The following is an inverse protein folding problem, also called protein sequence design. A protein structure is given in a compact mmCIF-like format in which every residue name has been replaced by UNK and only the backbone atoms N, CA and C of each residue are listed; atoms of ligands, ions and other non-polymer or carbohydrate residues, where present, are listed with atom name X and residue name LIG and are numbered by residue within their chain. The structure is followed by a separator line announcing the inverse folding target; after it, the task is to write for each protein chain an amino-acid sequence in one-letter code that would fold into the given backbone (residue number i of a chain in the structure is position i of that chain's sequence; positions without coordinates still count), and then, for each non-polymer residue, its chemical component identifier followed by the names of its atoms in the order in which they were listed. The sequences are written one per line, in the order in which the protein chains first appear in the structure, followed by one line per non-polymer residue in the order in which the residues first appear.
data_IF_163298099949
#
_entry.id   IF_163298099949
#
_cell.length_a   1.000
_cell.length_b   1.000
_cell.length_c   1.000
_cell.angle_alpha   90.00
_cell.angle_beta   90.00
_cell.angle_gamma   90.00
#
_symmetry.space_group_name_H-M   'P 1'
#
loop_
_entity.id
_entity.type
_entity.pdbx_description
1 polymer ?
#
# COMPACT_ATOMS: atom_id res chain seq x y z
N UNK A 1 17.18 22.23 -3.05
CA UNK A 1 15.85 21.98 -4.26
C UNK A 1 14.98 20.28 -3.34
N UNK A 2 14.44 20.78 -3.03
CA UNK A 2 13.52 19.18 -2.76
C UNK A 2 13.46 18.49 -3.59
N UNK A 3 14.40 17.16 -3.69
CA UNK A 3 13.94 15.93 -4.27
C UNK A 3 12.60 15.72 -4.47
N UNK A 4 11.71 15.87 -5.22
CA UNK A 4 10.01 15.23 -5.47
C UNK A 4 10.15 14.03 -5.47
N UNK A 5 9.42 12.75 -5.15
CA UNK A 5 9.97 11.97 -5.36
C UNK A 5 8.73 11.53 -6.40
N UNK A 6 9.43 10.55 -7.44
CA UNK A 6 9.04 10.55 -8.78
C UNK A 6 7.66 9.34 -8.46
N UNK A 7 6.65 9.69 -7.73
CA UNK A 7 5.46 8.98 -7.40
C UNK A 7 4.63 8.71 -9.17
N UNK A 8 4.22 7.34 -9.50
CA UNK A 8 3.90 7.07 -10.76
C UNK A 8 2.48 6.85 -9.85
N UNK A 9 1.79 6.73 -8.86
CA UNK A 9 0.52 7.01 -8.33
C UNK A 9 0.45 7.53 -7.23
N UNK A 10 -0.54 8.42 -6.53
CA UNK A 10 -0.40 9.43 -5.60
C UNK A 10 -1.58 9.50 -4.88
N UNK A 11 -2.95 8.86 -4.73
CA UNK A 11 -4.03 9.11 -5.02
C UNK A 11 -5.23 8.12 -3.55
N UNK A 12 -6.00 9.00 -3.05
CA UNK A 12 -7.02 8.20 -2.06
C UNK A 12 -7.95 8.14 -2.17
N UNK A 13 -8.41 6.51 -2.72
CA UNK A 13 -9.10 5.46 -2.86
C UNK A 13 -10.42 4.90 -1.85
N UNK A 14 -11.75 5.24 -2.32
CA UNK A 14 -12.21 3.93 -1.15
C UNK A 14 -12.44 2.36 -1.78
N UNK A 15 -11.44 1.49 -0.80
CA UNK A 15 -11.30 0.07 -1.01
C UNK A 15 -11.87 -1.00 -0.14
N UNK A 16 -12.68 -1.93 -0.33
CA UNK A 16 -13.21 -2.53 0.46
C UNK A 16 -12.01 -3.62 1.45
N UNK A 17 -11.93 -3.65 2.52
CA UNK A 17 -11.13 -3.93 3.56
C UNK A 17 -11.59 -5.03 4.00
N UNK A 18 -11.23 -6.04 3.99
CA UNK A 18 -11.49 -7.93 4.46
C UNK A 18 -10.62 -8.18 5.65
N UNK A 19 -10.99 -8.01 6.56
CA UNK A 19 -10.47 -8.45 7.62
C UNK A 19 -10.06 -9.84 8.35
N UNK A 20 -9.40 -10.30 8.90
CA UNK A 20 -9.13 -12.04 9.59
C UNK A 20 -10.38 -12.32 9.37
N UNK A 21 -11.43 -11.91 10.53
CA UNK A 21 -12.75 -12.35 11.06
C UNK A 21 -13.75 -12.80 10.07
N UNK A 22 -13.33 -11.91 8.69
CA UNK A 22 -14.19 -12.23 6.98
C UNK A 22 -15.00 -10.50 7.26
N UNK A 23 -15.06 -9.82 7.87
CA UNK A 23 -15.90 -8.59 7.96
C UNK A 23 -14.94 -7.71 7.19
N UNK A 24 -15.76 -7.41 5.92
CA UNK A 24 -15.47 -6.29 5.12
C UNK A 24 -16.26 -4.88 5.73
N UNK A 25 -15.22 -4.21 5.48
CA UNK A 25 -15.17 -2.83 5.29
C UNK A 25 -15.01 -1.83 4.49
N UNK A 26 -15.63 -0.67 3.60
CA UNK A 26 -15.17 0.40 2.86
C UNK A 26 -14.44 1.48 3.76
N UNK A 27 -13.12 1.51 3.38
CA UNK A 27 -12.08 2.38 3.40
C UNK A 27 -11.73 2.93 2.70
N UNK A 28 -11.72 4.63 2.94
CA UNK A 28 -10.42 5.55 2.03
C UNK A 28 -9.10 5.49 2.57
N UNK A 29 -8.32 5.16 1.63
CA UNK A 29 -7.14 4.34 1.52
C UNK A 29 -5.91 5.38 1.04
N UNK A 30 -5.08 5.80 1.22
CA UNK A 30 -3.94 7.00 0.44
C UNK A 30 -3.16 5.49 0.21
N UNK A 31 -3.31 5.63 -1.21
CA UNK A 31 -2.04 4.14 -2.07
C UNK A 31 -1.30 5.50 -2.41
N UNK A 32 -0.13 5.13 -2.38
CA UNK A 32 1.37 5.98 -3.02
C UNK A 32 2.25 4.74 -3.51
N UNK A 33 2.60 4.67 -4.89
CA UNK A 33 3.56 4.16 -5.83
C UNK A 33 4.48 4.89 -6.60
N UNK A 34 5.64 4.60 -5.56
CA UNK A 34 6.82 5.76 -6.24
C UNK A 34 7.78 4.10 -7.05
N UNK A 35 8.75 5.04 -8.10
CA UNK A 35 10.00 4.42 -8.76
C UNK A 35 10.93 4.67 -8.02
N UNK A 36 12.10 3.74 -7.44
CA UNK A 36 13.31 4.18 -6.91
C UNK A 36 14.26 4.32 -8.27
N UNK A 37 14.61 4.72 -9.17
CA UNK A 37 15.05 4.69 -10.34
C UNK A 37 16.82 4.02 -10.05
N UNK A 38 17.42 4.47 -9.16
CA UNK A 38 19.10 4.31 -8.38
C UNK A 38 18.94 2.78 -8.36
N UNK A 39 17.92 2.10 -7.58
CA UNK A 39 17.63 0.59 -6.98
C UNK A 39 16.91 -0.08 -8.07
N UNK A 40 16.25 0.44 -8.96
CA UNK A 40 15.39 -0.48 -9.74
C UNK A 40 14.43 -0.95 -9.05
N UNK A 41 13.86 -0.42 -8.43
CA UNK A 41 12.89 -1.05 -6.98
C UNK A 41 11.64 0.29 -6.91
N UNK A 42 10.56 -0.63 -7.06
CA UNK A 42 8.94 0.14 -6.96
C UNK A 42 8.56 -0.14 -5.26
N UNK A 43 8.34 0.92 -4.61
CA UNK A 43 7.99 0.73 -3.51
C UNK A 43 6.33 1.37 -3.47
N UNK A 44 5.19 0.28 -2.89
CA UNK A 44 3.78 0.23 -3.09
C UNK A 44 3.80 0.82 -1.34
N UNK A 45 2.94 1.75 -0.74
CA UNK A 45 2.50 1.84 0.43
C UNK A 45 0.76 1.83 0.40
N UNK A 46 0.22 1.43 1.61
CA UNK A 46 -0.80 2.11 1.68
C UNK A 46 -1.05 2.46 3.21
N UNK A 47 -1.74 3.94 2.87
CA UNK A 47 -2.47 4.37 4.80
C UNK A 47 -3.53 4.43 4.78
N UNK A 48 -4.36 4.42 5.89
CA UNK A 48 -5.71 4.66 6.11
C UNK A 48 -5.45 6.47 6.95
N UNK A 49 -6.25 7.05 6.15
CA UNK A 49 -6.24 8.66 6.95
C UNK A 49 -6.51 9.26 7.99
N UNK A 50 -7.32 7.76 8.44
CA UNK A 50 -7.94 8.15 10.04
C UNK A 50 -7.67 7.31 10.79
N UNK A 51 -6.24 6.00 10.57
CA UNK A 51 -5.86 5.35 11.42
C UNK A 51 -4.76 5.28 11.06
N UNK A 52 -3.89 5.83 11.51
CA UNK A 52 -2.00 6.01 11.52
C UNK A 52 -1.35 4.67 11.77
N UNK A 53 -2.00 3.54 12.47
CA UNK A 53 -1.47 2.33 12.83
C UNK A 53 -2.00 1.17 11.70
N UNK A 54 -2.52 1.90 10.72
CA UNK A 54 -2.96 1.36 9.26
C UNK A 54 -2.10 1.91 8.04
N UNK A 55 -0.62 1.03 8.20
CA UNK A 55 0.47 1.82 7.18
C UNK A 55 1.32 0.47 6.71
N UNK A 56 0.80 -0.09 5.51
CA UNK A 56 1.64 -1.47 4.95
C UNK A 56 2.28 -0.78 3.97
N UNK A 57 3.34 -1.51 4.03
CA UNK A 57 4.12 -0.98 2.44
C UNK A 57 5.46 -2.00 2.60
N UNK A 58 5.44 -2.43 1.21
CA UNK A 58 6.58 -3.34 0.87
C UNK A 58 7.60 -2.85 -1.00
N UNK A 59 8.50 -3.19 -0.55
CA UNK A 59 9.49 -2.75 -1.64
C UNK A 59 9.46 -4.12 -2.72
N UNK A 60 9.07 -3.90 -3.73
CA UNK A 60 9.39 -4.84 -5.53
C UNK A 60 10.53 -4.53 -6.31
N UNK A 61 11.87 -5.31 -5.95
CA UNK A 61 12.95 -5.60 -7.07
C UNK A 61 12.92 -6.28 -8.23
N UNK A 62 13.75 -6.24 -9.00
CA UNK A 62 13.66 -7.65 -9.78
C UNK A 62 13.31 -8.80 -9.57
N UNK A 63 14.50 -9.69 -8.23
CA UNK A 63 14.32 -10.70 -7.55
C UNK A 63 13.37 -11.08 -7.24
N UNK A 64 12.72 -9.75 -6.15
CA UNK A 64 10.83 -9.96 -5.51
C UNK A 64 10.25 -10.53 -6.85
N UNK A 65 10.08 -9.42 -7.65
CA UNK A 65 9.35 -9.70 -8.89
C UNK A 65 9.33 -11.03 -9.58
N UNK A 66 10.51 -11.50 -10.02
CA UNK A 66 10.86 -13.23 -10.10
C UNK A 66 9.74 -13.86 -9.45
N UNK A 67 10.10 -14.44 -8.10
CA UNK A 67 9.30 -15.16 -6.95
C UNK A 67 7.70 -14.61 -7.02
N UNK A 68 7.53 -13.31 -6.96
CA UNK A 68 5.71 -12.87 -7.50
C UNK A 68 5.34 -13.67 -8.76
N UNK A 69 6.17 -13.58 -10.21
CA UNK A 69 5.79 -14.21 -11.35
C UNK A 69 5.97 -15.25 -11.36
N UNK A 70 6.68 -15.77 -11.35
CA UNK A 70 6.29 -17.58 -10.86
C UNK A 70 5.55 -17.95 -10.19
N UNK A 71 4.88 -17.52 -8.94
CA UNK A 71 3.97 -18.01 -8.08
C UNK A 71 2.68 -17.58 -8.59
N UNK A 72 2.18 -16.55 -9.26
CA UNK A 72 1.13 -16.16 -9.90
C UNK A 72 0.71 -16.02 -11.62
N UNK A 73 2.33 -17.35 -12.46
CA UNK A 73 2.04 -17.03 -13.63
C UNK A 73 1.90 -15.55 -14.44
N UNK A 74 2.88 -14.72 -13.99
CA UNK A 74 2.16 -13.35 -14.82
C UNK A 74 3.18 -13.85 -15.89
N UNK A 75 3.08 -13.28 -17.07
CA UNK A 75 3.71 -13.38 -18.55
C UNK A 75 4.43 -11.74 -18.64
N UNK A 76 4.52 -11.08 -17.68
CA UNK A 76 5.01 -9.44 -18.09
C UNK A 76 6.62 -9.57 -17.37
N UNK A 77 7.68 -8.99 -17.87
CA UNK A 77 8.08 -8.47 -17.00
C UNK A 77 8.25 -7.57 -16.30
N UNK A 78 9.37 -7.13 -15.23
CA UNK A 78 9.35 -5.96 -14.03
C UNK A 78 9.16 -4.37 -14.49
N UNK A 79 9.26 -4.61 -15.93
CA UNK A 79 8.97 -3.20 -16.58
C UNK A 79 7.99 -2.81 -17.00
N UNK A 80 7.05 -3.96 -17.33
CA UNK A 80 5.95 -4.24 -17.36
C UNK A 80 4.87 -4.31 -16.40
N UNK A 81 5.64 -4.58 -15.35
CA UNK A 81 4.94 -4.91 -13.84
C UNK A 81 4.69 -3.35 -13.86
N UNK A 82 5.85 -2.56 -13.57
CA UNK A 82 5.70 -1.77 -12.94
C UNK A 82 4.22 -0.64 -13.60
N UNK A 83 4.43 -0.50 -14.66
CA UNK A 83 2.93 0.00 -14.92
C UNK A 83 2.34 -0.84 -15.21
N UNK A 84 1.91 -1.94 -15.55
CA UNK A 84 0.68 -2.58 -15.11
C UNK A 84 -0.28 -2.78 -14.01
N UNK A 85 0.52 -2.28 -12.74
CA UNK A 85 -0.37 -2.19 -11.17
C UNK A 85 -0.69 -0.65 -11.15
N UNK A 86 0.03 0.30 -11.83
CA UNK A 86 -0.71 1.79 -11.96
C UNK A 86 -1.56 1.64 -12.90
N UNK A 87 -1.99 1.09 -13.76
CA UNK A 87 -3.00 0.81 -14.91
C UNK A 87 -4.27 0.19 -14.68
N UNK A 88 -3.97 -1.05 -13.52
CA UNK A 88 -5.03 -1.62 -12.46
C UNK A 88 -5.87 -0.45 -11.70
N UNK A 89 -4.77 -0.06 -10.93
CA UNK A 89 -5.46 1.17 -9.92
C UNK A 89 -6.46 2.21 -10.36
N UNK A 90 -5.54 2.99 -11.81
CA UNK A 90 -6.76 3.28 -12.71
C UNK A 90 -7.71 2.78 -13.08
N UNK A 91 -7.98 1.60 -13.68
CA UNK A 91 -9.02 0.96 -14.31
C UNK A 91 -9.99 0.74 -12.88
N UNK A 92 -9.30 0.25 -11.69
CA UNK A 92 -10.47 0.47 -10.59
C UNK A 92 -11.00 1.81 -10.28
N UNK A 93 -10.58 2.70 -10.42
CA UNK A 93 -10.90 4.12 -10.75
C UNK A 93 -11.82 4.56 -11.48
N UNK A 94 -11.65 4.21 -12.45
CA UNK A 94 -13.19 3.77 -13.63
C UNK A 94 -13.75 2.68 -13.48
N UNK A 95 -14.15 2.01 -12.46
CA UNK A 95 -15.15 0.74 -12.15
C UNK A 95 -14.96 -0.27 -13.32
N UNK A 96 -13.71 -0.51 -13.77
CA UNK A 96 -13.19 -1.68 -14.96
C UNK A 96 -12.65 -2.13 -14.59
N UNK A 97 -12.39 -2.82 -12.85
CA UNK A 97 -11.85 -3.75 -12.31
C UNK A 97 -12.04 -3.36 -10.71
N UNK A 98 -11.97 -4.93 -10.32
CA UNK A 98 -12.40 -4.53 -8.59
C UNK A 98 -11.08 -5.10 -8.21
N UNK A 99 -11.11 -4.30 -6.58
CA UNK A 99 -9.74 -4.21 -6.05
C UNK A 99 -10.35 -4.75 -4.42
N UNK A 100 -9.81 -5.41 -3.78
CA UNK A 100 -9.83 -5.42 -2.45
C UNK A 100 -8.42 -5.37 -1.47
N UNK A 101 -8.48 -5.05 -0.29
CA UNK A 101 -6.98 -4.98 0.60
C UNK A 101 -7.82 -6.50 1.74
N UNK A 102 -6.95 -7.79 2.02
CA UNK A 102 -7.17 -8.25 2.91
C UNK A 102 -6.02 -8.11 4.21
N UNK A 103 -6.52 -8.27 5.26
CA UNK A 103 -5.69 -7.84 6.16
C UNK A 103 -5.45 -9.33 7.23
N UNK A 104 -4.46 -9.73 7.18
CA UNK A 104 -4.23 -10.99 8.24
C UNK A 104 -3.06 -10.19 9.26
N UNK A 105 -3.91 -9.62 10.81
CA UNK A 105 -2.34 -9.75 11.70
C UNK A 105 -1.37 -8.17 10.93
N UNK A 106 -0.33 -8.64 10.53
CA UNK A 106 0.79 -7.43 10.53
C UNK A 106 1.19 -7.75 8.70
N UNK A 107 0.25 -8.64 8.31
CA UNK A 107 0.19 -8.48 6.11
C UNK A 107 -1.27 -7.94 6.21
N UNK A 108 -0.58 -6.93 4.73
CA UNK A 108 -1.97 -7.04 3.55
C UNK A 108 -1.95 -6.89 2.64
N UNK A 109 -2.78 -7.57 1.85
CA UNK A 109 -2.51 -8.31 0.68
C UNK A 109 -3.68 -7.55 -0.44
N UNK A 110 -2.95 -6.66 -1.51
CA UNK A 110 -4.00 -6.48 -2.42
C UNK A 110 -4.65 -7.39 -3.49
N UNK A 111 -5.73 -7.68 -3.65
CA UNK A 111 -6.22 -8.42 -4.77
C UNK A 111 -6.74 -7.39 -5.74
N UNK A 112 -6.24 -7.73 -7.06
CA UNK A 112 -6.73 -7.13 -8.21
C UNK A 112 -7.70 -8.13 -9.32
N UNK A 113 -9.06 -7.82 -9.22
CA UNK A 113 -10.00 -9.20 -10.10
C UNK A 113 -10.34 -8.23 -11.03
N UNK A 114 -10.50 -9.18 -12.20
CA UNK A 114 -11.62 -8.92 -13.22
C UNK A 114 -12.90 -9.39 -13.58
N UNK A 115 -14.04 -9.00 -13.70
CA UNK A 115 -14.93 -9.40 -13.95
C UNK A 115 -15.16 -10.52 -15.13
N UNK A 116 -15.08 -11.69 -15.25
CA UNK A 116 -15.30 -13.01 -16.22
C UNK A 116 -16.83 -13.55 -16.64
N UNK A 117 -17.17 -14.29 -17.06
CA UNK A 117 -18.52 -14.70 -17.68
C UNK A 117 -18.90 -15.40 -16.64
N UNK A 118 -18.45 -16.52 -15.70
CA UNK A 118 -18.39 -17.39 -14.44
C UNK A 118 -17.79 -16.58 -13.53
N UNK A 119 -17.49 -15.74 -12.92
CA UNK A 119 -17.29 -15.32 -11.36
C UNK A 119 -16.17 -14.07 -11.74
N UNK A 120 -14.94 -14.30 -10.83
CA UNK A 120 -14.27 -13.16 -10.93
C UNK A 120 -12.59 -13.70 -10.84
N UNK A 121 -12.00 -12.80 -11.63
CA UNK A 121 -10.33 -13.86 -11.47
C UNK A 121 -9.57 -12.72 -11.27
N UNK A 122 -8.83 -13.62 -10.49
CA UNK A 122 -7.73 -13.17 -10.15
C UNK A 122 -6.50 -12.70 -10.81
N UNK A 123 -6.03 -10.86 -11.01
CA UNK A 123 -5.29 -10.88 -11.98
C UNK A 123 -3.82 -11.28 -11.47
N UNK A 124 -4.05 -10.11 -10.31
CA UNK A 124 -2.44 -9.90 -9.44
C UNK A 124 -2.85 -9.94 -7.81
N UNK A 125 -2.13 -10.70 -7.02
CA UNK A 125 -1.84 -10.05 -5.49
C UNK A 125 -0.66 -9.51 -5.35
N UNK A 126 -1.39 -8.64 -4.31
CA UNK A 126 0.65 -7.81 -4.09
C UNK A 126 0.37 -7.96 -2.33
N UNK A 127 1.32 -8.82 -1.61
CA UNK A 127 1.47 -8.79 -0.02
C UNK A 127 2.19 -7.65 0.15
N UNK A 128 2.16 -6.84 1.20
CA UNK A 128 2.80 -5.80 2.05
C UNK A 128 2.66 -6.31 3.35
N UNK A 129 3.47 -5.32 3.95
CA UNK A 129 4.14 -5.85 5.48
C UNK A 129 3.87 -4.38 6.42
N UNK A 130 3.19 -4.57 7.46
CA UNK A 130 2.75 -3.47 8.31
C UNK A 130 4.57 -2.58 8.88
N UNK A 131 4.26 -1.75 8.36
CA UNK A 131 5.45 -0.87 9.01
C UNK A 131 5.36 0.27 10.43
N UNK A 132 6.56 -0.76 10.91
CA UNK A 132 6.35 -0.44 12.56
C UNK A 132 7.13 0.90 12.71
N UNK A 133 8.01 1.72 11.69
CA UNK A 133 8.76 2.57 11.77
C UNK A 133 7.94 4.36 12.19
N UNK A 134 6.65 4.30 12.26
CA UNK A 134 5.59 5.48 12.03
C UNK A 134 5.24 5.30 13.86
N UNK A 135 5.26 4.30 14.60
CA UNK A 135 4.69 3.73 16.06
C UNK A 135 5.54 3.95 17.08
N UNK A 136 7.44 4.49 16.72
CA UNK A 136 8.49 5.11 17.36
C UNK A 136 8.40 6.85 16.95
N UNK A 137 7.81 7.58 16.04
CA UNK A 137 7.64 9.04 15.95
C UNK A 137 6.91 9.73 16.76
N UNK A 138 5.83 8.82 17.69
CA UNK A 138 5.64 9.71 18.18
C UNK A 138 5.38 10.00 19.66
N UNK A 139 6.50 8.52 20.29
CA UNK A 139 6.94 8.72 21.71
C UNK A 139 7.50 10.18 22.20
N UNK A 140 8.29 10.70 20.99
CA UNK A 140 9.68 11.87 21.69
C UNK A 140 8.64 13.13 21.61
N UNK A 141 7.38 13.38 20.84
CA UNK A 141 6.77 14.76 20.60
C UNK A 141 6.14 14.75 21.62
N UNK A 142 5.49 13.96 22.50
CA UNK A 142 4.23 14.28 23.70
C UNK A 142 5.15 14.27 24.86
N UNK A 143 6.67 13.75 24.93
CA UNK A 143 7.74 14.30 26.54
C UNK A 143 7.97 15.78 25.97
N UNK A 144 8.56 16.04 24.91
CA UNK A 144 8.51 17.45 24.33
C UNK A 144 7.82 18.90 25.13
N UNK A 145 6.21 18.62 24.70
CA UNK A 145 5.27 19.31 25.54
C UNK A 145 4.55 19.31 26.95
N UNK A 146 5.22 18.53 27.65
CA UNK A 146 4.78 17.94 29.30
C UNK A 146 6.16 18.79 29.94
N UNK A 147 7.11 18.66 29.47
CA UNK A 147 8.79 18.77 29.98
C UNK A 147 8.51 20.74 29.93
N UNK A 148 7.31 21.52 29.53
CA UNK A 148 7.77 23.12 29.31
C UNK A 148 6.80 24.04 29.88
N UNK A 149 5.74 23.10 31.05
CA UNK A 149 4.65 23.71 31.20
C UNK A 149 4.50 23.32 33.28
N UNK A 150 5.79 23.07 33.54
CA UNK A 150 5.66 22.80 35.20
C UNK A 150 7.09 24.53 35.58
N UNK A 151 7.69 24.82 35.60
CA UNK A 151 8.67 26.33 35.82
C UNK A 151 7.93 27.42 35.44
N UNK A 152 6.93 28.27 36.40
CA UNK A 152 7.28 29.32 36.30
C UNK A 152 5.98 29.44 37.29
N UNK A 153 5.56 29.11 38.68
CA UNK A 153 4.67 29.53 39.84
C UNK A 153 5.39 29.43 40.93
N UNK A 154 6.67 30.68 41.38
CA UNK A 154 6.72 30.93 42.72
C UNK A 154 7.46 32.12 42.64
#
# INVERSE_FOLDING_TARGET
MANEKPYKFNENIIVPVVQSNGRVEEKGLYITIWEDADMDRLQIQIRDWTNHSFNYIDFVDPENFEVMRSAQSLEMNFSGFKENIVAMLRQYQEDKMSLECHIFGRKCTLIFYMKAKMGYLVLLTVDLKLDETIDESQSEEQEFQVGFSKRNLV
#
